data_IF_045520502402
#
_entry.id   IF_045520502402
#
_cell.length_a   1.000
_cell.length_b   1.000
_cell.length_c   1.000
_cell.angle_alpha   90.00
_cell.angle_beta   90.00
_cell.angle_gamma   90.00
#
_symmetry.space_group_name_H-M   'P 1'
#
loop_
_entity.id
_entity.type
_entity.pdbx_description
1 polymer ?
#
# COMPACT_ATOMS: atom_id res chain seq x y z
N UNK A 1 6.00 -13.42 7.13
CA UNK A 1 6.01 -14.70 6.49
C UNK A 1 6.93 -14.97 7.40
N UNK A 2 6.54 -17.28 7.55
CA UNK A 2 8.06 -17.77 7.90
C UNK A 2 8.56 -18.63 6.83
N UNK A 3 9.69 -17.59 6.95
CA UNK A 3 11.02 -17.51 5.80
C UNK A 3 12.38 -19.02 6.21
N UNK A 4 12.01 -19.91 6.96
CA UNK A 4 13.00 -20.18 7.62
C UNK A 4 13.90 -20.09 9.06
N UNK A 5 14.85 -19.97 8.43
CA UNK A 5 15.88 -19.67 10.11
C UNK A 5 16.84 -18.32 9.46
N UNK A 6 17.15 -17.96 10.63
CA UNK A 6 17.66 -16.90 10.50
C UNK A 6 19.07 -16.69 9.52
N UNK A 7 19.42 -17.79 9.15
CA UNK A 7 20.34 -18.02 8.12
C UNK A 7 19.72 -18.09 6.88
N UNK A 8 18.77 -18.69 6.38
CA UNK A 8 17.98 -18.77 5.13
C UNK A 8 17.57 -17.58 4.80
N UNK A 9 16.99 -16.57 6.08
CA UNK A 9 16.50 -15.05 5.49
C UNK A 9 18.17 -14.55 5.02
N UNK A 10 19.01 -14.26 5.55
CA UNK A 10 20.23 -13.66 5.13
C UNK A 10 20.44 -13.94 4.16
N UNK A 11 20.15 -15.21 3.39
CA UNK A 11 20.79 -15.61 2.19
C UNK A 11 20.03 -15.30 1.29
N UNK A 12 18.53 -15.33 1.58
CA UNK A 12 17.12 -14.38 0.51
C UNK A 12 17.53 -13.16 0.25
N UNK A 13 17.70 -12.13 1.35
CA UNK A 13 18.13 -11.80 1.13
C UNK A 13 18.96 -10.58 -0.10
N UNK A 14 19.97 -11.09 0.41
CA UNK A 14 21.43 -10.87 -0.45
C UNK A 14 21.19 -11.23 -1.95
N UNK A 15 20.06 -12.55 -2.48
CA UNK A 15 19.88 -12.92 -3.54
C UNK A 15 19.01 -12.12 -4.08
N UNK A 16 18.19 -11.57 -3.10
CA UNK A 16 17.02 -10.73 -3.53
C UNK A 16 17.02 -9.13 -3.79
N UNK A 17 18.06 -8.69 -3.32
CA UNK A 17 19.05 -7.04 -2.89
C UNK A 17 19.54 -6.70 -4.09
N UNK A 18 19.86 -7.49 -5.34
CA UNK A 18 20.72 -7.40 -6.49
C UNK A 18 19.68 -7.43 -7.31
N UNK A 19 18.61 -7.81 -7.12
CA UNK A 19 17.54 -7.34 -8.25
C UNK A 19 16.65 -6.36 -8.03
N UNK A 20 17.03 -5.55 -7.20
CA UNK A 20 15.81 -4.85 -6.79
C UNK A 20 15.62 -3.58 -8.24
N UNK A 21 14.36 -2.98 -8.14
CA UNK A 21 13.79 -2.58 -9.29
C UNK A 21 12.80 -1.36 -8.44
N UNK A 22 12.55 -0.64 -9.45
CA UNK A 22 11.57 0.62 -8.82
C UNK A 22 9.88 0.22 -9.11
N UNK A 23 8.73 0.95 -8.41
CA UNK A 23 7.70 0.43 -8.46
C UNK A 23 6.84 1.91 -8.33
N UNK A 24 5.80 1.87 -9.01
CA UNK A 24 4.59 3.18 -8.61
C UNK A 24 3.87 2.51 -7.37
N UNK A 25 3.73 1.48 -7.30
CA UNK A 25 3.09 0.67 -6.49
C UNK A 25 3.89 1.02 -5.03
N UNK A 26 3.53 1.00 -3.78
CA UNK A 26 3.86 1.66 -2.89
C UNK A 26 3.20 0.84 -1.41
N UNK A 27 3.94 -0.05 -0.71
CA UNK A 27 3.11 -0.99 0.50
C UNK A 27 3.89 -1.00 1.71
N UNK A 28 3.47 -0.95 2.75
CA UNK A 28 4.15 -1.18 4.05
C UNK A 28 3.56 -2.80 4.86
N UNK A 29 4.28 -3.29 5.30
CA UNK A 29 4.43 -4.05 6.23
C UNK A 29 3.15 -3.58 7.22
N UNK A 30 2.75 -4.29 8.29
CA UNK A 30 2.48 -3.79 9.55
C UNK A 30 2.95 -3.17 10.32
N UNK A 31 4.58 -2.74 10.79
CA UNK A 31 5.49 -2.36 11.55
C UNK A 31 5.52 -0.99 10.64
N UNK A 32 5.19 -0.66 9.60
CA UNK A 32 5.26 0.55 8.67
C UNK A 32 6.39 0.27 8.16
N UNK A 33 7.64 -0.43 7.90
CA UNK A 33 8.71 -0.81 6.97
C UNK A 33 7.94 -1.01 5.85
N UNK A 34 8.57 -0.30 4.59
CA UNK A 34 8.23 0.20 3.16
C UNK A 34 8.95 -0.94 2.93
N UNK A 35 8.48 -1.78 1.60
CA UNK A 35 8.24 -2.53 0.73
C UNK A 35 9.03 -2.33 -0.13
N UNK A 36 10.57 -3.12 -0.58
CA UNK A 36 11.31 -3.02 -1.72
C UNK A 36 10.71 -3.91 -2.73
N UNK A 37 10.77 -3.61 -4.14
CA UNK A 37 10.16 -4.39 -5.47
C UNK A 37 11.63 -5.08 -5.72
N UNK A 38 11.11 -6.33 -6.02
CA UNK A 38 12.60 -7.31 -7.15
C UNK A 38 12.12 -7.62 -8.35
N UNK A 39 12.77 -7.60 -9.30
CA UNK A 39 12.99 -8.50 -10.61
C UNK A 39 12.12 -9.98 -10.37
N UNK A 40 10.99 -10.15 -10.89
CA UNK A 40 10.34 -11.69 -10.75
C UNK A 40 11.67 -12.54 -11.61
N UNK A 41 11.95 -13.26 -10.96
CA UNK A 41 13.47 -14.06 -11.16
C UNK A 41 13.51 -15.12 -10.32
N UNK A 42 12.60 -15.67 -9.52
CA UNK A 42 12.64 -16.80 -8.61
C UNK A 42 11.10 -17.03 -8.55
N UNK A 43 10.87 -18.88 -8.68
CA UNK A 43 10.12 -19.80 -8.26
C UNK A 43 10.43 -19.74 -7.20
N UNK A 44 9.34 -19.87 -5.95
CA UNK A 44 9.45 -20.53 -4.77
C UNK A 44 8.25 -21.58 -4.45
N UNK A 45 8.60 -22.46 -3.72
CA UNK A 45 7.38 -23.87 -2.93
C UNK A 45 6.54 -23.18 -1.49
N UNK A 46 5.74 -23.08 -1.44
CA UNK A 46 5.23 -22.66 -0.54
C UNK A 46 3.98 -23.60 0.23
N UNK A 47 3.92 -24.20 0.96
CA UNK A 47 3.07 -24.92 2.12
C UNK A 47 2.25 -23.66 2.56
N UNK A 48 0.89 -23.90 2.81
CA UNK A 48 -0.11 -23.32 3.23
C UNK A 48 -1.33 -24.17 3.87
N UNK A 49 -2.12 -23.53 5.05
CA UNK A 49 -2.79 -24.54 5.68
C UNK A 49 -4.20 -24.72 4.65
N UNK A 50 -4.24 -23.12 4.26
CA UNK A 50 -5.60 -23.44 3.51
C UNK A 50 -5.53 -21.97 2.53
N UNK A 51 -6.29 -21.84 1.33
CA UNK A 51 -6.71 -20.85 0.51
C UNK A 51 -8.33 -20.49 0.26
N UNK A 52 -8.47 -18.84 0.78
CA UNK A 52 -9.19 -18.43 0.63
C UNK A 52 -10.27 -17.40 -0.13
N UNK A 53 -10.97 -17.34 -0.92
CA UNK A 53 -11.38 -16.26 -2.28
C UNK A 53 -12.54 -15.09 -1.38
N UNK A 54 -12.73 -15.36 -0.19
CA UNK A 54 -13.87 -14.50 0.21
C UNK A 54 -13.12 -14.08 1.88
N UNK A 55 -13.24 -13.32 2.45
CA UNK A 55 -12.99 -12.85 3.83
C UNK A 55 -14.12 -13.08 5.23
N UNK A 56 -14.14 -12.46 6.33
CA UNK A 56 -14.70 -13.51 7.65
C UNK A 56 -16.05 -12.58 7.17
N UNK A 57 -16.45 -11.86 6.32
CA UNK A 57 -18.32 -11.56 6.22
C UNK A 57 -18.36 -12.22 5.08
N UNK A 58 -18.20 -12.73 4.04
CA UNK A 58 -18.10 -13.08 2.79
C UNK A 58 -18.41 -12.45 1.69
N UNK A 59 -17.45 -11.43 2.19
CA UNK A 59 -16.70 -10.15 0.90
C UNK A 59 -15.72 -11.17 0.05
N UNK A 60 -15.57 -11.08 -1.59
CA UNK A 60 -14.89 -11.39 -1.83
C UNK A 60 -13.35 -11.07 -1.74
N UNK A 61 -12.34 -11.49 -1.80
CA UNK A 61 -10.95 -10.84 -1.66
C UNK A 61 -10.49 -10.56 -3.25
N UNK A 62 -10.00 -9.21 -3.12
CA UNK A 62 -9.43 -8.43 -3.75
C UNK A 62 -8.02 -8.23 -3.78
N UNK A 63 -7.00 -8.10 -4.31
CA UNK A 63 -5.41 -7.36 -3.94
C UNK A 63 -5.02 -6.68 -5.38
N UNK A 64 -4.07 -5.93 -5.14
CA UNK A 64 -3.69 -5.30 -6.20
C UNK A 64 -3.05 -5.88 -7.05
N UNK A 65 -2.98 -6.39 -8.39
CA UNK A 65 -2.63 -6.52 -9.64
C UNK A 65 -1.45 -5.74 -10.22
N UNK A 66 -0.36 -6.22 -10.19
CA UNK A 66 0.75 -5.72 -10.51
C UNK A 66 1.45 -6.02 -12.00
N UNK A 67 2.03 -5.28 -13.13
CA UNK A 67 2.18 -5.35 -14.29
C UNK A 67 3.96 -5.12 -13.68
N UNK A 68 4.77 -5.82 -14.74
CA UNK A 68 6.29 -5.60 -14.65
C UNK A 68 6.87 -5.64 -16.14
N UNK A 69 7.49 -4.72 -16.36
CA UNK A 69 8.39 -4.27 -17.81
C UNK A 69 9.86 -3.58 -17.42
N UNK A 70 10.09 -3.32 -18.25
CA UNK A 70 11.51 -2.44 -18.22
C UNK A 70 11.43 -1.22 -17.33
N UNK A 71 10.38 -0.89 -17.21
CA UNK A 71 10.46 0.40 -15.59
C UNK A 71 10.08 -0.25 -14.64
N UNK A 72 9.95 -1.40 -14.47
CA UNK A 72 10.03 -1.87 -12.92
C UNK A 72 8.33 -2.52 -12.91
N UNK A 73 7.74 -1.96 -11.57
CA UNK A 73 6.61 -2.70 -11.34
C UNK A 73 5.80 -1.24 -11.40
N UNK A 74 4.85 -1.72 -11.76
CA UNK A 74 3.19 -0.75 -11.93
C UNK A 74 2.06 -1.57 -11.61
N UNK A 75 1.23 -0.67 -10.81
CA UNK A 75 -0.07 -0.74 -10.11
C UNK A 75 -0.92 -0.52 -11.64
N UNK A 76 -1.96 -1.71 -11.48
CA UNK A 76 -3.00 -2.16 -12.55
C UNK A 76 -4.14 -1.71 -11.94
N UNK A 77 -4.18 -2.52 -10.61
CA UNK A 77 -5.87 -2.16 -10.28
C UNK A 77 -5.95 -3.88 -9.34
N UNK A 78 -7.12 -3.33 -8.44
CA UNK A 78 -7.42 -4.55 -7.85
C UNK A 78 -7.93 -5.22 -8.44
N UNK A 79 -7.58 -6.51 -8.42
CA UNK A 79 -8.34 -8.28 -8.98
C UNK A 79 -8.67 -8.83 -8.30
N UNK A 80 -10.11 -9.70 -8.30
CA UNK A 80 -10.32 -10.86 -7.20
C UNK A 80 -9.17 -11.76 -7.08
N UNK A 81 -8.99 -12.25 -6.28
CA UNK A 81 -7.82 -13.38 -6.13
C UNK A 81 -8.30 -14.23 -4.41
N UNK A 82 -7.24 -14.67 -3.93
CA UNK A 82 -7.26 -15.38 -2.85
C UNK A 82 -6.01 -15.37 -1.80
N UNK A 83 -6.73 -15.37 -0.95
CA UNK A 83 -5.39 -15.34 0.45
C UNK A 83 -4.86 -16.69 0.90
N UNK A 84 -4.20 -16.70 1.08
CA UNK A 84 -3.00 -17.94 1.29
C UNK A 84 -2.69 -18.04 2.54
N UNK A 85 -3.14 -18.89 3.44
CA UNK A 85 -3.56 -18.78 5.50
C UNK A 85 -1.96 -19.65 5.48
N UNK A 86 -1.42 -18.96 6.26
CA UNK A 86 -0.27 -19.48 6.90
C UNK A 86 0.85 -20.30 5.75
N UNK A 87 1.13 -19.05 5.19
CA UNK A 87 2.10 -19.54 4.13
C UNK A 87 3.71 -19.99 4.42
N UNK A 88 4.24 -20.82 4.37
CA UNK A 88 5.45 -21.34 4.67
C UNK A 88 6.26 -21.05 3.46
N UNK A 89 7.45 -20.50 3.77
CA UNK A 89 8.36 -21.33 2.35
C UNK A 89 9.15 -22.76 2.45
N UNK A 90 9.13 -23.23 1.85
CA UNK A 90 9.57 -24.77 1.96
C UNK A 90 10.60 -24.31 1.03
N UNK A 91 10.67 -23.95 -0.36
CA UNK A 91 12.24 -24.38 -0.92
C UNK A 91 12.22 -23.05 -2.17
N UNK A 92 13.39 -23.01 -2.96
CA UNK A 92 13.54 -22.14 -4.25
C UNK A 92 13.49 -23.50 -5.09
N UNK A 93 12.72 -23.33 -6.14
CA UNK A 93 12.77 -24.26 -7.27
C UNK A 93 13.72 -24.10 -8.61
N UNK A 94 14.68 -24.33 -8.09
CA UNK A 94 15.74 -24.40 -9.67
C UNK A 94 15.32 -25.08 -11.09
N UNK A 95 14.51 -25.62 -10.55
CA UNK A 95 13.54 -26.74 -11.62
C UNK A 95 12.23 -26.02 -12.67
N UNK A 96 12.12 -24.78 -11.77
CA UNK A 96 11.22 -24.13 -12.65
C UNK A 96 11.50 -22.43 -13.24
N UNK A 97 10.61 -22.10 -13.82
CA UNK A 97 10.71 -20.91 -14.23
C UNK A 97 9.83 -20.04 -14.19
N UNK A 98 9.92 -18.91 -14.46
CA UNK A 98 8.89 -17.45 -14.26
C UNK A 98 8.16 -17.55 -15.62
N UNK A 99 7.20 -18.32 -15.55
CA UNK A 99 6.81 -18.54 -16.78
C UNK A 99 5.41 -19.25 -17.04
N UNK A 100 4.41 -18.44 -17.65
CA UNK A 100 2.83 -19.10 -17.44
C UNK A 100 2.49 -20.30 -17.27
N UNK A 101 3.63 -21.55 -17.67
CA UNK A 101 3.04 -22.73 -17.50
C UNK A 101 3.90 -23.38 -15.99
N UNK A 102 4.43 -22.82 -15.39
CA UNK A 102 5.64 -22.56 -14.14
C UNK A 102 4.64 -22.72 -13.02
N UNK A 103 4.29 -21.57 -12.85
CA UNK A 103 3.30 -20.36 -12.20
C UNK A 103 2.29 -19.83 -12.41
N UNK A 104 1.33 -21.16 -12.76
CA UNK A 104 -0.41 -20.94 -12.84
C UNK A 104 -1.06 -20.01 -11.98
N UNK A 105 -1.48 -18.88 -12.02
CA UNK A 105 -2.83 -18.45 -11.42
C UNK A 105 -4.30 -19.27 -11.55
N UNK A 106 -4.38 -20.25 -12.49
CA UNK A 106 -5.16 -20.83 -11.73
C UNK A 106 -5.07 -22.24 -11.76
N UNK A 107 -4.16 -22.65 -10.74
CA UNK A 107 -4.56 -23.36 -9.95
C UNK A 107 -4.72 -23.13 -8.20
N UNK A 108 -4.96 -22.05 -8.65
CA UNK A 108 -6.05 -21.42 -7.46
C UNK A 108 -7.61 -21.39 -7.22
N UNK A 109 -8.16 -21.74 -8.37
CA UNK A 109 -9.02 -22.27 -9.34
C UNK A 109 -9.45 -23.65 -8.60
N UNK A 110 -8.35 -24.10 -8.76
CA UNK A 110 -8.87 -25.53 -8.22
C UNK A 110 -9.46 -25.79 -6.89
N UNK A 111 -8.56 -25.16 -6.14
CA UNK A 111 -9.14 -24.90 -4.54
C UNK A 111 -10.15 -23.80 -4.01
N UNK A 112 -10.53 -23.09 -5.01
CA UNK A 112 -11.66 -22.01 -4.24
C UNK A 112 -12.22 -21.01 -5.48
N UNK A 113 -13.22 -20.97 -5.67
CA UNK A 113 -13.94 -20.20 -6.50
C UNK A 113 -13.86 -18.92 -6.41
N UNK A 114 -12.75 -18.52 -7.28
CA UNK A 114 -12.99 -17.38 -8.16
C UNK A 114 -13.45 -16.46 -9.04
N UNK A 115 -13.94 -14.99 -8.63
CA UNK A 115 -14.61 -14.00 -9.17
C UNK A 115 -13.91 -13.94 -9.98
N UNK A 116 -14.56 -13.73 -11.15
CA UNK A 116 -13.94 -12.80 -12.72
C UNK A 116 -12.99 -11.68 -12.17
N UNK A 117 -12.01 -11.43 -12.74
CA UNK A 117 -11.50 -10.19 -12.67
C UNK A 117 -11.69 -9.13 -14.19
N UNK A 118 -12.29 -7.75 -14.36
CA UNK A 118 -12.27 -7.33 -15.09
C UNK A 118 -11.10 -6.57 -15.24
N UNK A 119 -9.83 -6.67 -14.80
CA UNK A 119 -8.45 -5.95 -14.50
C UNK A 119 -7.70 -6.53 -16.36
N UNK A 120 -7.52 -5.20 -16.73
CA UNK A 120 -6.69 -4.85 -18.59
C UNK A 120 -4.95 -5.58 -17.72
N UNK A 121 -4.30 -6.30 -18.73
CA UNK A 121 -3.16 -6.86 -18.55
C UNK A 121 -2.19 -5.68 -17.75
N UNK A 122 -2.88 -4.15 -18.79
CA UNK A 122 -1.90 -3.05 -18.42
C UNK A 122 -2.31 -2.12 -17.35
N UNK A 123 -1.02 -1.44 -16.85
CA UNK A 123 -1.58 -0.17 -16.01
C UNK A 123 -2.79 0.55 -16.82
N UNK A 124 -4.04 1.34 -15.62
CA UNK A 124 -4.46 1.96 -16.45
C UNK A 124 -4.03 3.58 -15.74
N UNK A 125 -4.25 4.52 -17.09
CA UNK A 125 -3.70 5.64 -16.60
C UNK A 125 -4.52 6.50 -16.18
N UNK A 126 -4.29 6.70 -15.03
CA UNK A 126 -5.20 7.17 -14.03
C UNK A 126 -5.08 8.40 -13.85
N UNK A 127 -5.92 9.83 -13.64
CA UNK A 127 -5.80 11.08 -13.61
C UNK A 127 -5.12 11.65 -12.32
N UNK A 128 -4.11 12.60 -12.85
CA UNK A 128 -3.53 13.32 -11.72
C UNK A 128 -3.91 13.56 -10.53
N UNK A 129 -3.78 13.35 -9.07
CA UNK A 129 -4.31 14.26 -7.75
C UNK A 129 -3.79 15.14 -7.81
N UNK A 130 -4.32 16.71 -6.99
CA UNK A 130 -4.52 18.08 -7.19
C UNK A 130 -4.44 18.42 -5.84
N UNK A 131 -3.66 18.57 -5.59
CA UNK A 131 -3.22 19.55 -4.26
C UNK A 131 -4.21 21.13 -4.12
N UNK A 132 -5.35 21.11 -3.36
CA UNK A 132 -5.65 21.89 -3.13
C UNK A 132 -5.50 22.83 -2.26
N UNK A 133 -5.35 22.49 -0.81
CA UNK A 133 -5.15 23.07 0.00
C UNK A 133 -3.71 22.54 1.09
N UNK A 134 -2.75 23.37 1.45
CA UNK A 134 -1.68 23.06 2.26
C UNK A 134 -0.97 23.88 3.52
N UNK A 135 -1.97 23.43 4.78
CA UNK A 135 -1.30 24.06 5.51
C UNK A 135 0.44 23.72 6.49
N UNK A 136 1.05 24.36 6.76
CA UNK A 136 2.03 24.00 8.13
C UNK A 136 2.12 25.04 8.66
N UNK A 137 2.27 24.53 10.54
CA UNK A 137 2.43 24.91 11.49
C UNK A 137 3.38 24.52 12.34
N UNK A 138 4.60 25.57 13.03
CA UNK A 138 5.40 25.12 13.82
C UNK A 138 5.23 25.68 14.83
N UNK A 139 6.18 25.50 15.89
CA UNK A 139 5.85 25.74 17.37
C UNK A 139 6.82 24.84 18.36
N UNK A 140 7.98 26.22 18.82
CA UNK A 140 9.20 25.70 19.67
C UNK A 140 8.60 25.32 20.78
N UNK A 141 9.18 23.76 21.46
CA UNK A 141 8.50 23.64 22.37
C UNK A 141 10.47 23.20 23.06
N UNK A 142 10.88 24.02 24.25
CA UNK A 142 12.42 23.58 24.72
C UNK A 142 13.05 23.51 23.95
N UNK A 143 13.46 24.25 22.90
CA UNK A 143 14.71 24.38 21.83
C UNK A 143 14.47 23.11 20.78
N UNK A 144 13.00 22.17 20.74
CA UNK A 144 13.07 21.40 19.67
C UNK A 144 11.40 22.04 19.09
N UNK A 145 11.67 21.86 17.67
CA UNK A 145 10.75 22.31 16.87
C UNK A 145 9.32 21.34 16.52
N UNK A 146 8.34 21.62 16.97
CA UNK A 146 6.85 20.35 16.52
C UNK A 146 6.45 21.29 14.95
N UNK A 147 5.64 19.87 14.49
CA UNK A 147 5.30 20.26 13.34
C UNK A 147 3.92 19.85 13.07
N UNK A 148 2.92 20.86 12.91
CA UNK A 148 1.93 20.11 12.25
C UNK A 148 1.49 20.57 10.97
N UNK A 149 0.89 19.58 10.35
CA UNK A 149 0.23 20.02 8.22
C UNK A 149 -0.92 18.91 8.34
N UNK A 150 -1.84 19.79 7.23
CA UNK A 150 -2.82 19.30 7.12
C UNK A 150 -2.71 20.02 5.59
N UNK A 151 -2.55 18.72 4.68
CA UNK A 151 -2.83 18.59 3.03
C UNK A 151 -3.98 18.04 2.48
N UNK A 152 -5.07 18.82 2.21
CA UNK A 152 -6.20 18.33 1.30
C UNK A 152 -6.12 18.14 -0.35
N UNK A 153 -6.01 16.96 -0.83
CA UNK A 153 -6.34 16.78 -2.04
C UNK A 153 -7.24 16.22 -2.96
N UNK A 154 -7.94 16.59 -3.96
CA UNK A 154 -8.53 15.82 -4.72
C UNK A 154 -7.89 15.09 -6.07
N UNK A 155 -8.43 13.14 -5.59
CA UNK A 155 -7.23 12.33 -6.42
C UNK A 155 -7.93 12.23 -7.87
N UNK A 156 -9.03 13.06 -8.73
CA UNK A 156 -9.53 12.69 -9.51
C UNK A 156 -9.62 11.76 -10.15
N UNK A 157 -9.73 10.39 -9.63
CA UNK A 157 -9.88 9.22 -9.49
C UNK A 157 -11.50 8.27 -9.45
N UNK A 158 -11.97 8.74 -9.10
CA UNK A 158 -13.90 7.81 -8.70
C UNK A 158 -14.36 7.94 -9.41
N UNK A 159 -14.15 8.45 -11.10
CA UNK A 159 -14.99 7.91 -12.09
C UNK A 159 -14.79 7.15 -12.64
N UNK A 160 -12.79 7.06 -12.83
CA UNK A 160 -12.33 5.60 -13.25
C UNK A 160 -12.32 4.42 -12.46
N UNK A 161 -12.37 4.73 -10.94
CA UNK A 161 -12.51 3.26 -10.45
C UNK A 161 -13.10 4.27 -8.83
N UNK A 162 -14.21 3.32 -8.30
CA UNK A 162 -15.13 4.11 -7.52
C UNK A 162 -14.70 3.64 -5.68
N UNK A 163 -13.64 2.71 -6.21
CA UNK A 163 -12.81 2.99 -5.06
C UNK A 163 -11.86 3.72 -4.03
N UNK A 164 -11.71 4.56 -5.14
CA UNK A 164 -11.06 5.75 -4.68
C UNK A 164 -11.76 6.97 -4.40
N UNK A 165 -11.44 7.60 -3.24
CA UNK A 165 -12.14 8.55 -2.43
C UNK A 165 -11.80 9.38 -3.43
N UNK A 166 -13.16 10.52 -4.16
CA UNK A 166 -12.75 11.66 -4.21
C UNK A 166 -11.65 12.95 -3.81
N UNK A 167 -11.90 12.97 -2.41
CA UNK A 167 -11.07 13.74 -1.64
C UNK A 167 -10.56 13.16 -0.50
N UNK A 168 -9.10 13.43 -0.34
CA UNK A 168 -7.88 13.15 0.74
C UNK A 168 -7.34 14.30 1.91
N UNK A 169 -7.71 14.35 2.93
CA UNK A 169 -6.98 14.87 3.87
C UNK A 169 -6.15 14.05 4.75
N UNK A 170 -4.75 14.32 4.50
CA UNK A 170 -3.60 13.85 5.41
C UNK A 170 -3.19 14.77 6.31
N UNK A 171 -3.30 14.63 8.07
CA UNK A 171 -3.22 15.30 8.95
C UNK A 171 -1.71 14.74 9.57
N UNK A 172 -0.96 14.77 9.65
CA UNK A 172 0.89 15.03 10.46
C UNK A 172 0.77 15.75 11.14
N UNK A 173 1.02 15.10 12.60
CA UNK A 173 1.44 15.69 13.85
C UNK A 173 2.45 15.30 14.32
N UNK A 174 4.05 15.57 14.37
CA UNK A 174 5.23 15.63 14.71
C UNK A 174 5.38 16.36 16.03
N UNK A 175 5.67 16.35 17.38
CA UNK A 175 6.71 16.50 18.21
C UNK A 175 7.34 15.75 19.08
N UNK A 176 8.64 16.35 19.45
CA UNK A 176 10.13 15.65 19.68
C UNK A 176 9.67 14.98 21.27
N UNK A 177 8.85 15.37 22.04
CA UNK A 177 9.02 14.96 23.40
C UNK A 177 7.93 13.96 23.93
N UNK A 178 7.29 13.57 22.93
CA UNK A 178 5.99 12.42 22.71
C UNK A 178 6.65 11.37 22.58
N UNK A 179 6.02 10.29 23.37
CA UNK A 179 6.31 8.78 23.20
C UNK A 179 6.17 8.30 21.55
N UNK A 180 5.07 8.26 21.43
CA UNK A 180 5.09 8.48 19.67
C UNK A 180 5.42 9.83 19.51
N UNK A 181 6.56 10.23 18.65
CA UNK A 181 6.54 11.74 18.24
C UNK A 181 6.01 11.96 16.87
N UNK A 182 5.45 11.22 16.02
CA UNK A 182 4.80 11.44 14.97
C UNK A 182 3.70 11.04 14.63
N UNK A 183 2.30 11.51 14.38
CA UNK A 183 1.17 10.99 14.26
C UNK A 183 0.24 11.26 13.28
N UNK A 184 -0.26 10.29 12.26
CA UNK A 184 -0.66 10.60 10.99
C UNK A 184 -2.48 10.27 11.11
N UNK A 185 -3.05 11.20 10.68
CA UNK A 185 -4.52 10.45 10.08
C UNK A 185 -5.02 11.06 9.05
N UNK A 186 -6.17 10.14 8.33
CA UNK A 186 -6.50 10.38 6.68
C UNK A 186 -7.70 10.23 7.27
N UNK A 187 -8.50 11.36 6.62
CA UNK A 187 -10.31 11.37 6.06
C UNK A 187 -10.37 11.87 4.93
N UNK A 188 -11.27 11.05 4.36
CA UNK A 188 -11.97 10.79 2.94
C UNK A 188 -13.30 11.81 3.10
N UNK A 189 -13.08 12.29 2.00
CA UNK A 189 -14.75 13.11 1.76
C UNK A 189 -15.25 13.28 0.29
N UNK A 190 -16.29 12.86 -0.31
CA UNK A 190 -17.04 12.02 -0.90
C UNK A 190 -17.11 13.18 -2.04
N UNK A 191 -17.00 14.89 -1.66
CA UNK A 191 -17.37 15.90 -2.36
C UNK A 191 -16.69 17.16 -1.50
N UNK A 192 -16.29 18.18 -2.58
CA UNK A 192 -15.54 19.55 -2.28
C UNK A 192 -15.84 20.11 -0.73
N UNK A 193 -17.13 20.50 -0.68
CA UNK A 193 -17.69 21.24 0.67
C UNK A 193 -17.79 20.29 1.60
N UNK A 194 -17.61 18.93 2.03
CA UNK A 194 -17.88 18.21 2.88
C UNK A 194 -15.98 18.44 3.17
N UNK A 195 -15.07 18.06 2.02
CA UNK A 195 -13.71 18.16 2.37
C UNK A 195 -13.25 19.33 2.76
N UNK A 196 -13.91 20.43 2.53
CA UNK A 196 -13.53 21.92 3.17
C UNK A 196 -14.01 22.23 4.36
N UNK A 197 -15.12 21.44 4.88
CA UNK A 197 -15.37 21.66 6.38
C UNK A 197 -14.75 20.39 7.08
N UNK A 198 -14.09 20.02 6.98
CA UNK A 198 -13.16 18.75 7.94
C UNK A 198 -12.09 19.46 8.00
N UNK A 199 -11.44 19.79 6.70
CA UNK A 199 -10.33 20.76 6.64
C UNK A 199 -10.13 21.82 7.88
N UNK A 200 -11.25 23.21 8.28
CA UNK A 200 -11.94 23.83 8.79
C UNK A 200 -11.95 23.03 10.04
N UNK A 201 -12.76 22.31 10.35
CA UNK A 201 -12.72 21.71 11.75
C UNK A 201 -11.47 20.63 12.39
N UNK A 202 -11.08 20.34 11.44
CA UNK A 202 -9.34 19.66 11.61
C UNK A 202 -8.69 21.01 12.38
N UNK A 203 -8.25 22.04 11.74
CA UNK A 203 -7.40 22.59 11.52
C UNK A 203 -8.16 23.36 12.90
N UNK A 204 -9.05 23.97 13.41
CA UNK A 204 -9.53 24.82 14.64
C UNK A 204 -9.16 23.63 16.14
N UNK A 205 -9.83 22.61 16.08
CA UNK A 205 -9.46 21.87 16.90
C UNK A 205 -8.01 21.39 16.93
N UNK A 206 -7.28 21.61 16.38
CA UNK A 206 -6.25 21.11 16.49
C UNK A 206 -4.85 22.42 16.37
N UNK A 207 -4.96 23.19 15.81
CA UNK A 207 -4.40 24.90 15.87
C UNK A 207 -4.51 25.55 16.78
N UNK A 208 -4.15 25.85 18.27
CA UNK A 208 -3.85 26.44 19.15
C UNK A 208 -3.38 28.14 19.34
N UNK A 209 -3.20 28.75 20.47
CA UNK A 209 -2.20 29.54 20.68
C UNK A 209 -0.96 28.75 20.68
N UNK A 210 -0.24 29.96 20.42
CA UNK A 210 1.30 29.69 19.82
C UNK A 210 1.91 28.83 18.59
N UNK A 211 1.07 28.38 17.70
CA UNK A 211 1.31 27.55 16.55
C UNK A 211 1.51 28.81 15.65
N UNK A 212 2.53 28.70 14.48
CA UNK A 212 2.65 30.10 13.88
C UNK A 212 2.22 29.31 12.40
N UNK A 213 2.32 29.70 11.43
CA UNK A 213 1.89 29.25 10.12
C UNK A 213 2.89 29.99 9.24
N UNK A 214 3.65 28.91 8.51
CA UNK A 214 4.59 28.66 7.96
C UNK A 214 4.34 28.59 6.07
#
# INVERSE_FOLDING_TARGET
>A
GNLGSDKDRKTLMKLLEKNQVDSTWRVTSSSGAMYRFVKPTLVVEIKATDIQSEDSIGEPIKKMSLYFDDSGWSAVGKSYTASVLHPVLVRIREDKEVCQNDIRASQLSDLCFLHKSNTTETPAILPESEILKREVYTKNIKGSMAVKKLVLWQTNKQKADPDYPAFVLHWTDYSPGRRNPLTRQVRLAPDKKIAQNLFESILSENIKAGWEKR
#
